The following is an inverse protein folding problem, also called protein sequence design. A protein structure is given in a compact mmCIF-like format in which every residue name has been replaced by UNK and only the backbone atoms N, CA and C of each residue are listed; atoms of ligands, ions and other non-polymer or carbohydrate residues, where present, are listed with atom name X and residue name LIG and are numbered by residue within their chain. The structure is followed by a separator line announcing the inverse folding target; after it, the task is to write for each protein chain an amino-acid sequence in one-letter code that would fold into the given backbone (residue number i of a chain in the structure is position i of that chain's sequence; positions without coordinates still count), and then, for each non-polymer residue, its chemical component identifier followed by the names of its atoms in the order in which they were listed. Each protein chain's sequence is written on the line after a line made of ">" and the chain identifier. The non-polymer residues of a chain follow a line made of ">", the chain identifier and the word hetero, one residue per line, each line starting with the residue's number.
data_IF_908313638850
#
_entry.id   IF_908313638850
#
_cell.length_a   1.000
_cell.length_b   1.000
_cell.length_c   1.000
_cell.angle_alpha   90.00
_cell.angle_beta   90.00
_cell.angle_gamma   90.00
#
_symmetry.space_group_name_H-M   'P 1'
#
loop_
_entity.id
_entity.type
_entity.pdbx_description
1 polymer ?
#
# COMPACT_ATOMS: atom_id res chain seq x y z
N UNK A 1 72.54 -2.40 5.69
CA UNK A 1 71.72 -3.93 5.35
C UNK A 1 69.89 -2.82 5.90
N UNK A 2 69.30 -2.18 5.09
CA UNK A 2 68.35 -1.71 5.08
C UNK A 2 67.07 -2.18 4.89
N UNK A 3 66.44 -3.41 5.39
CA UNK A 3 65.25 -4.11 5.06
C UNK A 3 63.92 -3.13 5.12
N UNK A 4 63.30 -2.73 3.71
CA UNK A 4 62.32 -2.05 3.76
C UNK A 4 60.87 -2.86 3.93
N UNK A 5 60.10 -3.09 5.11
CA UNK A 5 59.13 -3.85 5.14
C UNK A 5 57.65 -3.21 4.28
N UNK A 6 57.38 -3.99 2.93
CA UNK A 6 56.05 -3.28 1.99
C UNK A 6 54.74 -3.78 2.91
N UNK A 7 54.16 -3.12 3.88
CA UNK A 7 52.53 -2.67 3.73
C UNK A 7 51.76 -3.11 3.48
N UNK A 8 51.56 -4.10 2.99
CA UNK A 8 50.02 -4.70 1.94
C UNK A 8 48.56 -4.13 2.92
N UNK A 9 48.39 -2.80 2.05
CA UNK A 9 47.17 -2.90 2.37
C UNK A 9 45.76 -3.51 2.31
N UNK A 10 45.41 -4.36 2.91
CA UNK A 10 44.05 -5.31 2.19
C UNK A 10 43.13 -4.32 2.71
N UNK A 11 42.31 -3.53 1.57
CA UNK A 11 40.60 -3.58 1.26
C UNK A 11 39.94 -4.15 1.01
N UNK A 12 39.11 -4.67 2.38
CA UNK A 12 37.58 -5.19 2.78
C UNK A 12 36.91 -4.60 2.16
N UNK A 13 36.28 -5.18 0.72
CA UNK A 13 35.18 -4.75 -0.01
C UNK A 13 34.01 -5.36 1.07
N UNK A 14 33.09 -4.36 1.79
CA UNK A 14 31.82 -4.96 2.30
C UNK A 14 31.09 -4.92 0.93
N UNK A 15 30.25 -6.00 0.83
CA UNK A 15 29.36 -6.36 0.52
C UNK A 15 28.37 -5.92 1.05
N UNK A 16 27.72 -4.59 0.82
CA UNK A 16 26.17 -4.79 1.35
C UNK A 16 25.11 -5.20 0.56
N UNK A 17 24.26 -6.37 0.91
CA UNK A 17 23.63 -7.44 -0.06
C UNK A 17 22.42 -6.54 0.29
N UNK A 18 21.76 -5.76 -0.81
CA UNK A 18 20.45 -4.91 -0.74
C UNK A 18 19.42 -6.66 -0.95
N UNK A 19 18.53 -6.68 0.50
CA UNK A 19 17.60 -7.78 0.45
C UNK A 19 16.46 -7.43 -0.35
N UNK A 20 16.31 -7.59 -1.43
CA UNK A 20 15.18 -7.50 -2.13
C UNK A 20 13.73 -7.38 -0.95
N UNK A 21 13.29 -6.17 -1.24
CA UNK A 21 12.11 -5.90 -0.41
C UNK A 21 10.89 -6.90 -0.17
N UNK A 22 10.23 -7.93 0.17
CA UNK A 22 9.40 -8.49 0.38
C UNK A 22 8.04 -7.81 0.40
N UNK A 23 6.66 -8.64 -0.90
CA UNK A 23 5.23 -7.46 -0.51
C UNK A 23 4.87 -7.50 1.00
N UNK A 24 4.42 -6.62 1.30
CA UNK A 24 3.59 -6.05 2.78
C UNK A 24 2.56 -7.15 3.01
N UNK A 25 3.26 -7.82 4.72
CA UNK A 25 1.87 -8.91 4.79
C UNK A 25 1.58 -7.96 5.92
N UNK A 26 1.70 -6.96 6.55
CA UNK A 26 1.28 -5.90 7.59
C UNK A 26 1.43 -4.31 6.87
N UNK A 27 0.94 -3.52 7.68
CA UNK A 27 0.98 -2.36 7.35
C UNK A 27 0.33 -1.01 8.11
N UNK A 28 0.50 0.05 7.95
CA UNK A 28 -0.07 0.94 8.65
C UNK A 28 -0.87 2.03 7.45
N UNK A 29 -1.78 2.54 7.44
CA UNK A 29 -2.74 3.66 6.73
C UNK A 29 -2.21 4.52 7.68
N UNK A 30 -2.28 5.55 7.04
CA UNK A 30 -2.09 7.02 7.48
C UNK A 30 -2.96 7.81 6.79
N UNK A 31 -4.18 7.75 7.15
CA UNK A 31 -5.05 8.69 6.40
C UNK A 31 -4.53 10.20 5.66
N UNK A 32 -4.71 9.94 4.48
CA UNK A 32 -4.48 11.38 3.68
C UNK A 32 -2.46 11.00 3.30
N UNK A 33 -2.11 10.36 3.58
CA UNK A 33 -0.77 10.25 3.36
C UNK A 33 -0.29 8.99 2.53
N UNK A 34 -0.51 7.81 3.23
CA UNK A 34 0.16 6.53 2.98
C UNK A 34 -0.34 5.79 3.37
N UNK A 35 -0.22 4.42 2.67
CA UNK A 35 -0.67 2.91 3.09
C UNK A 35 0.61 2.21 3.18
N UNK A 36 0.90 1.57 4.05
CA UNK A 36 2.16 0.73 4.45
C UNK A 36 3.73 1.05 3.59
N UNK A 37 3.69 2.72 3.81
CA UNK A 37 4.91 3.44 2.90
C UNK A 37 4.84 4.17 1.32
N UNK A 38 3.79 3.33 1.08
CA UNK A 38 3.36 4.09 -0.66
C UNK A 38 2.17 4.79 -0.67
N UNK A 39 3.18 5.93 -1.08
CA UNK A 39 2.11 7.46 -1.40
C UNK A 39 1.68 7.20 -2.92
N UNK A 40 0.83 8.52 -2.85
CA UNK A 40 -0.01 8.91 -3.94
C UNK A 40 0.95 9.62 -4.58
N UNK A 41 1.45 8.90 -6.16
CA UNK A 41 2.19 10.18 -6.80
C UNK A 41 3.76 9.46 -7.27
N UNK A 42 4.15 8.27 -6.47
CA UNK A 42 5.17 7.27 -6.37
C UNK A 42 5.04 6.88 -7.63
N UNK A 43 6.78 6.87 -8.30
CA UNK A 43 7.26 5.77 -9.52
C UNK A 43 7.19 4.32 -9.39
N UNK A 44 6.77 3.62 -10.11
CA UNK A 44 7.04 2.54 -9.98
C UNK A 44 8.37 1.99 -9.59
N UNK A 45 9.46 2.63 -9.52
CA UNK A 45 10.53 2.42 -9.02
C UNK A 45 9.98 2.30 -7.24
N UNK A 46 9.73 3.41 -7.03
CA UNK A 46 9.36 3.70 -5.62
C UNK A 46 9.09 2.58 -4.81
N UNK A 47 7.30 2.04 -5.48
CA UNK A 47 6.71 1.07 -5.26
C UNK A 47 7.52 -0.38 -5.17
N UNK A 48 8.65 -0.33 -6.26
CA UNK A 48 9.62 -1.79 -5.94
C UNK A 48 10.37 -1.54 -4.70
N UNK A 49 10.49 -0.35 -4.50
CA UNK A 49 11.67 -0.10 -3.41
C UNK A 49 10.81 -0.35 -1.84
N UNK A 50 10.05 0.01 -2.31
CA UNK A 50 8.93 -0.60 -0.71
C UNK A 50 8.49 -1.43 -0.66
N UNK A 51 7.72 -2.52 -1.52
CA UNK A 51 6.77 -3.43 -1.45
C UNK A 51 7.40 -4.53 -2.37
N UNK A 52 8.66 -4.51 -3.08
CA UNK A 52 9.07 -5.67 -3.66
C UNK A 52 8.94 -5.63 -5.33
N UNK A 53 9.66 -6.59 -5.93
CA UNK A 53 9.14 -6.96 -7.50
C UNK A 53 8.52 -7.93 -7.58
N UNK A 54 7.95 -8.62 -6.43
CA UNK A 54 7.09 -9.64 -6.48
C UNK A 54 5.53 -9.59 -6.36
N UNK A 55 5.02 -9.10 -7.71
CA UNK A 55 3.64 -8.71 -8.15
C UNK A 55 2.94 -9.13 -9.34
N UNK A 56 1.66 -9.80 -9.16
CA UNK A 56 1.18 -9.74 -10.70
C UNK A 56 0.69 -8.44 -11.10
N UNK A 57 0.28 -8.63 -12.48
CA UNK A 57 -0.14 -6.75 -13.55
C UNK A 57 -1.02 -7.53 -13.90
N UNK A 58 -2.34 -6.33 -13.74
CA UNK A 58 -3.27 -6.63 -14.75
C UNK A 58 -3.22 -5.07 -15.43
N UNK A 59 -2.71 -5.29 -16.59
CA UNK A 59 -3.13 -3.95 -17.42
C UNK A 59 -4.52 -4.52 -18.11
N UNK A 60 -4.83 -2.50 -18.56
CA UNK A 60 -6.51 -2.19 -18.28
C UNK A 60 -7.77 -2.94 -17.66
N UNK A 61 -7.03 -3.02 -16.23
CA UNK A 61 -7.85 -3.07 -15.10
C UNK A 61 -9.12 -2.31 -15.04
N UNK A 62 -10.31 -1.97 -15.91
CA UNK A 62 -10.85 -0.65 -15.42
C UNK A 62 -10.16 0.63 -16.25
N UNK A 63 -9.65 -0.03 -17.33
CA UNK A 63 -8.47 1.64 -17.89
C UNK A 63 -7.30 2.10 -17.21
N UNK A 64 -6.65 0.99 -16.24
CA UNK A 64 -5.43 1.40 -15.85
C UNK A 64 -4.38 0.06 -15.38
N UNK A 65 -3.25 0.20 -14.89
CA UNK A 65 -2.54 -0.79 -15.29
C UNK A 65 -2.41 -1.24 -13.34
N UNK A 66 -2.82 -2.01 -12.68
CA UNK A 66 -3.20 -2.52 -10.85
C UNK A 66 -1.82 -3.73 -10.77
N UNK A 67 -0.72 -2.85 -10.35
CA UNK A 67 -0.32 -4.76 -9.80
C UNK A 67 -0.68 -4.85 -8.35
N UNK A 68 -0.95 -6.41 -8.28
CA UNK A 68 -1.37 -7.16 -6.63
C UNK A 68 -0.30 -7.37 -6.33
N UNK A 69 0.11 -7.32 -5.20
CA UNK A 69 1.15 -7.78 -4.18
C UNK A 69 0.66 -8.96 -3.44
N UNK A 70 -0.08 -10.26 -3.79
CA UNK A 70 -0.48 -11.38 -2.82
C UNK A 70 -0.60 -12.10 -3.90
N UNK A 71 -0.92 -13.43 -3.27
CA UNK A 71 -0.11 -14.76 -3.82
C UNK A 71 -1.13 -15.52 -4.94
N UNK A 72 -1.97 -15.00 -4.79
CA UNK A 72 -3.14 -15.66 -5.90
C UNK A 72 -3.09 -14.36 -7.40
N UNK A 73 -2.34 -14.49 -8.37
CA UNK A 73 -2.74 -13.50 -9.35
C UNK A 73 -3.95 -13.08 -9.71
N UNK A 74 -4.62 -11.64 -9.71
CA UNK A 74 -5.84 -11.14 -10.21
C UNK A 74 -7.12 -11.67 -9.30
N UNK A 75 -6.86 -11.93 -8.12
CA UNK A 75 -7.60 -11.84 -7.08
C UNK A 75 -7.61 -10.73 -6.34
N UNK A 76 -8.55 -9.74 -6.07
CA UNK A 76 -8.62 -8.53 -5.58
C UNK A 76 -8.31 -8.32 -3.75
N UNK A 77 -7.48 -9.57 -3.50
CA UNK A 77 -7.15 -9.73 -2.22
C UNK A 77 -5.88 -9.66 -1.89
N UNK A 78 -5.53 -8.92 -0.79
CA UNK A 78 -4.14 -8.43 -0.17
C UNK A 78 -3.97 -6.87 -0.34
N UNK A 79 -2.69 -6.54 -0.90
CA UNK A 79 -2.75 -4.85 -0.99
C UNK A 79 -2.05 -5.03 -3.08
N UNK A 80 -2.86 -3.64 -3.13
CA UNK A 80 -2.77 -3.46 -4.64
C UNK A 80 -2.32 -2.18 -4.60
N UNK A 81 -1.69 -1.72 -5.76
CA UNK A 81 -1.19 -0.26 -6.42
C UNK A 81 -2.03 -0.25 -7.89
N UNK A 82 -2.72 0.81 -8.59
CA UNK A 82 -3.03 1.49 -9.54
C UNK A 82 -1.89 2.73 -9.70
N UNK A 83 -1.91 2.61 -11.04
CA UNK A 83 -1.07 3.05 -11.72
C UNK A 83 -1.92 3.94 -12.96
N UNK A 84 -1.17 5.44 -13.04
CA UNK A 84 -1.66 6.23 -14.38
C UNK A 84 -0.16 6.82 -14.99
N UNK A 85 0.65 6.82 -15.90
CA UNK A 85 1.73 7.01 -16.49
C UNK A 85 2.16 7.44 -15.48
N UNK A 86 2.23 5.66 -15.56
CA UNK A 86 3.75 5.63 -14.42
C UNK A 86 3.65 5.69 -12.84
N UNK A 87 2.76 6.60 -12.34
CA UNK A 87 2.46 6.71 -10.91
C UNK A 87 1.51 6.34 -10.15
N UNK A 88 1.50 6.44 -9.18
CA UNK A 88 0.45 5.79 -8.35
C UNK A 88 -0.38 6.67 -8.07
N UNK A 89 -2.22 6.34 -8.74
CA UNK A 89 -2.87 6.92 -8.41
C UNK A 89 -4.00 6.49 -6.93
N UNK A 90 -3.94 5.26 -6.72
CA UNK A 90 -4.20 4.52 -5.95
C UNK A 90 -3.61 3.02 -5.38
N UNK A 91 -3.82 3.47 -3.72
CA UNK A 91 -3.35 2.11 -2.82
C UNK A 91 -4.01 1.69 -2.42
N UNK A 92 -4.06 0.62 -2.07
CA UNK A 92 -5.37 -0.35 -1.49
C UNK A 92 -4.99 -1.65 -0.66
N UNK A 93 -5.50 -2.18 0.49
CA UNK A 93 -5.67 -3.45 0.50
C UNK A 93 -7.09 -4.05 0.58
N UNK A 94 -7.80 -5.06 0.91
CA UNK A 94 -8.74 -5.39 0.46
C UNK A 94 -8.69 -7.22 1.07
N UNK A 95 -9.55 -7.05 2.06
CA UNK A 95 -9.45 -8.93 3.02
C UNK A 95 -8.52 -9.44 3.03
N UNK A 96 -8.47 -9.24 4.39
CA UNK A 96 -7.81 -9.34 5.45
C UNK A 96 -6.26 -9.88 5.59
N UNK A 97 -5.13 -8.99 5.10
CA UNK A 97 -4.02 -9.50 5.61
C UNK A 97 -4.02 -8.78 7.07
N UNK A 98 -3.89 -9.73 8.00
CA UNK A 98 -3.72 -9.30 9.58
C UNK A 98 -2.78 -8.58 10.01
N UNK A 99 -3.01 -7.62 10.59
CA UNK A 99 -1.90 -6.65 10.92
C UNK A 99 -1.98 -5.12 10.26
N UNK A 100 -3.00 -5.41 9.69
CA UNK A 100 -3.37 -3.91 8.75
C UNK A 100 -4.19 -2.88 9.74
N UNK A 101 -3.59 -1.85 10.19
CA UNK A 101 -4.17 -1.04 11.25
C UNK A 101 -3.63 0.67 10.72
N UNK A 102 -4.30 1.79 11.52
CA UNK A 102 -4.37 2.73 11.73
C UNK A 102 -3.17 3.19 12.59
N UNK A 103 -2.66 4.57 12.59
CA UNK A 103 -2.20 5.04 13.66
C UNK A 103 -2.85 5.26 14.74
N UNK A 104 -4.37 5.39 14.77
CA UNK A 104 -5.28 5.48 15.67
C UNK A 104 -5.79 4.19 16.03
N UNK A 105 -5.10 3.00 15.95
CA UNK A 105 -5.54 1.42 16.70
C UNK A 105 -6.40 0.76 15.49
N UNK A 106 -7.26 1.53 14.47
CA UNK A 106 -8.51 1.02 14.05
C UNK A 106 -7.60 0.21 13.21
N UNK A 107 -8.08 -1.56 13.49
CA UNK A 107 -7.61 -2.42 12.76
C UNK A 107 -8.65 -3.48 11.77
N UNK A 108 -8.14 -4.06 10.77
CA UNK A 108 -9.25 -5.10 9.85
C UNK A 108 -10.05 -6.09 10.94
N UNK A 109 -11.15 -6.13 10.12
CA UNK A 109 -12.39 -6.81 11.29
C UNK A 109 -12.93 -6.19 12.54
N UNK A 110 -12.11 -4.63 13.06
CA UNK A 110 -13.40 -4.43 13.51
C UNK A 110 -14.52 -4.03 13.09
N UNK A 111 -15.72 -3.75 13.97
CA UNK A 111 -16.89 -3.10 13.94
C UNK A 111 -17.17 -1.59 13.28
N UNK A 112 -17.78 -1.46 11.82
CA UNK A 112 -18.08 -0.37 11.04
C UNK A 112 -17.93 1.32 11.93
N UNK A 113 -18.83 0.71 13.33
CA UNK A 113 -18.95 1.80 14.73
C UNK A 113 -17.82 2.75 14.75
N UNK A 114 -16.45 1.51 15.03
CA UNK A 114 -15.23 1.97 15.18
C UNK A 114 -14.71 2.76 14.42
N UNK A 115 -15.20 2.87 13.13
CA UNK A 115 -14.52 3.84 11.60
C UNK A 115 -15.20 5.16 11.99
N UNK A 116 -16.45 5.17 12.10
CA UNK A 116 -17.92 6.31 12.71
C UNK A 116 -16.89 6.97 14.16
N UNK A 117 -16.46 6.05 15.36
CA UNK A 117 -15.91 6.70 16.16
C UNK A 117 -14.69 7.23 15.92
N UNK A 118 -13.54 6.73 14.99
CA UNK A 118 -12.46 7.33 15.12
C UNK A 118 -12.23 8.54 14.09
N UNK A 119 -12.87 8.81 13.05
CA UNK A 119 -12.66 10.00 12.04
C UNK A 119 -14.50 10.41 11.59
N UNK A 120 -14.27 11.93 12.12
CA UNK A 120 -15.66 12.47 11.37
C UNK A 120 -15.42 12.62 10.00
N UNK A 121 -16.52 13.77 9.55
CA UNK A 121 -16.70 13.73 8.24
C UNK A 121 -16.89 12.92 7.18
N UNK A 122 -16.96 11.90 7.37
CA UNK A 122 -16.99 10.49 6.76
C UNK A 122 -18.44 11.05 5.69
N UNK A 123 -18.32 10.24 4.39
CA UNK A 123 -18.75 10.02 2.93
C UNK A 123 -19.12 8.76 2.71
N UNK A 124 -20.28 7.78 3.07
CA UNK A 124 -20.83 6.78 2.56
C UNK A 124 -20.39 6.33 0.71
N UNK A 125 -19.75 5.31 -0.08
CA UNK A 125 -20.21 5.10 -1.66
C UNK A 125 -20.94 3.76 -1.32
N UNK A 126 -21.43 2.89 -2.10
CA UNK A 126 -21.93 2.01 -2.54
C UNK A 126 -21.17 1.38 -3.21
N UNK A 127 -20.44 -0.15 -3.57
CA UNK A 127 -19.25 -0.46 -4.46
C UNK A 127 -19.88 -1.56 -5.08
N UNK A 128 -20.84 -2.34 -4.69
CA UNK A 128 -22.02 -3.20 -5.48
C UNK A 128 -21.35 -4.59 -4.49
N UNK A 129 -21.45 -4.52 -3.33
CA UNK A 129 -21.68 -5.83 -2.57
C UNK A 129 -20.79 -5.75 -1.65
N UNK A 130 -20.00 -4.00 -1.33
CA UNK A 130 -19.67 -3.73 0.03
C UNK A 130 -19.61 -2.59 0.03
N UNK A 131 -19.28 -1.21 1.39
CA UNK A 131 -19.56 0.13 0.92
C UNK A 131 -17.61 0.81 1.58
N UNK A 132 -17.63 1.50 1.12
CA UNK A 132 -16.56 2.92 1.53
C UNK A 132 -16.88 3.57 2.03
N UNK A 133 -16.52 3.86 2.84
CA UNK A 133 -16.68 4.97 4.36
C UNK A 133 -15.34 6.49 3.54
N UNK A 134 -15.42 6.86 3.22
CA UNK A 134 -14.64 8.42 2.71
C UNK A 134 -13.84 9.21 3.45
N UNK A 135 -12.83 9.04 4.00
CA UNK A 135 -12.27 10.46 4.13
C UNK A 135 -11.35 10.97 3.40
N UNK A 136 -12.06 12.63 2.94
CA UNK A 136 -11.51 13.50 2.23
C UNK A 136 -10.42 14.60 2.71
N UNK A 137 -9.34 14.77 2.14
CA UNK A 137 -7.97 15.41 2.80
C UNK A 137 -7.84 16.07 0.92
N UNK A 138 -7.10 17.51 1.77
CA UNK A 138 -6.68 18.00 0.01
C UNK A 138 -5.94 17.18 -0.64
N UNK A 139 -6.12 16.69 -1.73
CA UNK A 139 -5.84 15.82 -3.11
C UNK A 139 -5.76 14.62 -2.76
N UNK A 140 -6.08 13.75 -1.39
CA UNK A 140 -6.23 12.86 -1.14
C UNK A 140 -7.99 11.67 -0.77
N UNK A 141 -8.37 10.96 -0.68
CA UNK A 141 -9.45 10.30 -0.38
C UNK A 141 -8.65 9.19 0.35
N UNK A 142 -8.96 8.95 1.37
CA UNK A 142 -8.89 7.91 2.49
C UNK A 142 -10.43 7.16 2.19
N UNK A 143 -10.29 5.74 1.74
CA UNK A 143 -11.42 5.23 1.89
C UNK A 143 -11.11 3.98 3.21
N UNK A 144 -12.17 3.60 3.73
CA UNK A 144 -12.30 2.55 4.43
C UNK A 144 -13.37 1.43 4.33
N UNK A 145 -12.93 0.86 3.16
CA UNK A 145 -13.65 -0.54 3.18
C UNK A 145 -14.43 -1.38 4.30
N UNK A 146 -16.03 -1.64 4.25
CA UNK A 146 -16.92 -2.33 5.00
C UNK A 146 -17.51 -3.29 4.16
N UNK A 147 -17.52 -4.41 4.77
CA UNK A 147 -18.28 -5.83 4.51
C UNK A 147 -19.23 -6.28 5.27
N UNK A 148 -19.97 -6.92 5.35
CA UNK A 148 -20.83 -7.19 6.41
C UNK A 148 -20.74 -6.63 7.58
N UNK A 149 -20.70 -4.93 7.54
CA UNK A 149 -20.61 -4.29 9.03
C UNK A 149 -19.24 -4.52 9.59
N UNK A 150 -18.39 -4.92 8.72
CA UNK A 150 -16.78 -5.06 9.49
C UNK A 150 -15.65 -3.93 8.34
N UNK A 151 -14.65 -3.26 9.17
CA UNK A 151 -13.66 -2.73 8.01
C UNK A 151 -12.88 -4.38 7.89
N UNK A 152 -13.13 -4.13 6.24
CA UNK A 152 -12.53 -5.08 5.23
C UNK A 152 -11.35 -4.63 4.60
N UNK A 153 -11.34 -3.31 4.65
CA UNK A 153 -9.73 -3.14 3.93
C UNK A 153 -9.90 -1.68 3.98
N UNK A 154 -8.28 -1.52 3.69
CA UNK A 154 -8.06 0.33 3.65
C UNK A 154 -7.46 0.61 2.36
N UNK A 155 -7.83 2.23 1.64
CA UNK A 155 -7.51 2.70 0.10
C UNK A 155 -7.11 4.19 0.72
N UNK A 156 -6.11 4.15 -0.56
CA UNK A 156 -5.72 5.75 -0.56
C UNK A 156 -6.14 5.85 -1.91
N UNK A 157 -6.68 6.94 -2.52
CA UNK A 157 -6.76 7.60 -3.79
C UNK A 157 -6.72 8.72 -4.44
N UNK A 158 -6.32 8.87 -5.39
CA UNK A 158 -6.50 10.27 -6.08
C UNK A 158 -8.22 10.81 -6.06
N UNK A 159 -8.32 12.06 -6.05
CA UNK A 159 -10.04 12.59 -6.19
C UNK A 159 -10.63 11.87 -7.10
N UNK A 160 -9.85 12.08 -8.40
CA UNK A 160 -10.07 11.81 -9.82
C UNK A 160 -10.20 10.67 -10.39
N UNK A 161 -9.79 9.33 -8.98
CA UNK A 161 -9.54 8.31 -9.06
C UNK A 161 -11.07 7.26 -8.43
N UNK A 162 -11.05 5.91 -8.94
CA UNK A 162 -12.10 5.45 -8.33
C UNK A 162 -11.92 5.00 -6.98
N UNK A 163 -13.21 5.16 -6.12
CA UNK A 163 -12.85 4.55 -4.68
C UNK A 163 -13.19 3.00 -4.68
N UNK A 164 -13.98 2.58 -5.57
CA UNK A 164 -14.59 1.21 -5.13
C UNK A 164 -13.08 0.26 -6.11
N UNK A 165 -13.27 -0.72 -5.98
CA UNK A 165 -12.11 -1.83 -6.25
C UNK A 165 -12.78 -3.11 -6.62
#
# INVERSE_FOLDING_TARGET
>A
MRHAGKLVAIVAFVLVGTAAAAPPKTGVLVPGRSLAGVSLGMTQAQVRDAWGSRYGVCRDCGGRTTWYFNRERFRPQGAGVELRDGRVVAVFTLWRPPGWRTPDGLVLGEPEARITETYDALTRVECGGYSALMLRTAGTVTAFYVYEGRLWGFGLTRPDALVCR
#
